data_IF_084602191023
#
_entry.id   IF_084602191023
#
_cell.length_a   1.000
_cell.length_b   1.000
_cell.length_c   1.000
_cell.angle_alpha   90.00
_cell.angle_beta   90.00
_cell.angle_gamma   90.00
#
_symmetry.space_group_name_H-M   'P 1'
#
loop_
_entity.id
_entity.type
_entity.pdbx_description
1 polymer ?
#
# COMPACT_ATOMS: atom_id res chain seq x y z
N UNK A 1 -12.27 43.48 0.28
CA UNK A 1 -12.89 42.50 0.62
C UNK A 1 -11.79 41.12 0.73
N UNK A 2 -11.74 41.29 2.04
CA UNK A 2 -10.64 40.41 3.32
C UNK A 2 -11.01 38.92 2.39
N UNK A 3 -10.14 38.21 1.78
CA UNK A 3 -10.03 36.80 1.44
C UNK A 3 -9.40 36.12 2.93
N UNK A 4 -10.89 35.93 3.49
CA UNK A 4 -11.09 34.55 4.78
C UNK A 4 -10.26 33.58 4.23
N UNK A 5 -9.16 33.56 4.65
CA UNK A 5 -7.99 32.34 4.80
C UNK A 5 -8.61 31.36 5.73
N UNK A 6 -9.53 30.42 4.73
CA UNK A 6 -10.31 29.16 5.70
C UNK A 6 -9.37 28.33 6.26
N UNK A 7 -9.06 28.92 7.58
CA UNK A 7 -7.70 27.76 8.34
C UNK A 7 -8.79 26.14 8.04
N UNK A 8 -7.50 25.22 7.13
CA UNK A 8 -7.64 23.75 7.13
C UNK A 8 -7.41 23.25 8.76
N UNK A 9 -8.54 23.30 9.55
CA UNK A 9 -8.43 22.87 10.94
C UNK A 9 -7.95 21.43 10.93
N UNK A 10 -6.86 21.18 11.19
CA UNK A 10 -5.91 20.17 11.53
C UNK A 10 -6.28 19.02 12.77
N UNK A 11 -6.90 17.67 12.22
CA UNK A 11 -8.03 16.77 12.02
C UNK A 11 -6.89 15.53 13.13
N UNK A 12 -6.01 15.81 13.66
CA UNK A 12 -5.50 14.91 14.85
C UNK A 12 -6.05 12.91 15.08
N UNK A 13 -6.96 13.51 15.16
CA UNK A 13 -7.63 11.95 15.65
C UNK A 13 -7.87 11.27 14.43
N UNK A 14 -8.13 12.03 12.84
CA UNK A 14 -8.04 11.21 12.01
C UNK A 14 -6.33 10.71 11.22
N UNK A 15 -5.49 12.16 12.03
CA UNK A 15 -4.36 11.17 11.55
C UNK A 15 -3.79 10.05 12.56
N UNK A 16 -3.91 10.14 13.55
CA UNK A 16 -3.78 9.30 14.41
C UNK A 16 -4.38 7.76 13.91
N UNK A 17 -5.70 7.74 13.41
CA UNK A 17 -6.54 6.33 12.65
C UNK A 17 -5.23 6.00 11.63
N UNK A 18 -5.09 7.33 10.32
CA UNK A 18 -4.22 6.87 9.25
C UNK A 18 -2.96 6.09 9.44
N UNK A 19 -2.02 6.81 11.07
CA UNK A 19 -0.91 5.66 11.33
C UNK A 19 -1.35 4.50 12.19
N UNK A 20 -2.47 4.39 12.33
CA UNK A 20 -2.80 2.71 12.99
C UNK A 20 -3.00 1.99 11.84
N UNK A 21 -3.92 2.68 11.10
CA UNK A 21 -4.17 1.74 9.77
C UNK A 21 -3.05 1.12 8.96
N UNK A 22 -1.66 2.00 8.69
CA UNK A 22 -0.51 2.23 8.11
C UNK A 22 -0.47 0.60 9.41
N UNK A 23 0.14 0.57 10.11
CA UNK A 23 0.26 -0.62 11.09
C UNK A 23 -0.21 -1.81 10.85
N UNK A 24 -1.91 -2.14 10.90
CA UNK A 24 -2.93 -2.95 10.42
C UNK A 24 -2.30 -3.59 9.50
N UNK A 25 -2.19 -2.64 7.75
CA UNK A 25 -1.35 -2.74 6.69
C UNK A 25 0.15 -3.93 6.50
N UNK A 26 0.61 -3.35 7.35
CA UNK A 26 2.23 -3.93 7.94
C UNK A 26 1.75 -5.03 8.30
N UNK A 27 0.96 -4.85 9.10
CA UNK A 27 0.88 -6.85 9.71
C UNK A 27 -0.13 -7.59 8.69
N UNK A 28 -1.14 -7.15 7.89
CA UNK A 28 -1.27 -7.55 6.67
C UNK A 28 -0.48 -8.03 5.61
N UNK A 29 0.52 -7.37 4.90
CA UNK A 29 1.64 -7.78 4.29
C UNK A 29 2.84 -9.16 5.27
N UNK A 30 2.85 -8.94 6.40
CA UNK A 30 3.39 -9.84 6.91
C UNK A 30 2.71 -11.23 7.52
N UNK A 31 1.81 -11.61 7.75
CA UNK A 31 0.39 -12.34 6.73
C UNK A 31 0.45 -12.74 5.73
N UNK A 32 0.50 -12.04 4.69
CA UNK A 32 0.42 -12.97 3.26
C UNK A 32 1.69 -13.74 3.55
N UNK A 33 1.51 -14.89 2.56
CA UNK A 33 2.48 -16.19 2.20
C UNK A 33 3.59 -15.62 1.22
N UNK A 34 2.94 -14.89 0.47
CA UNK A 34 4.20 -14.61 -0.83
C UNK A 34 4.91 -13.45 -0.06
N UNK A 35 4.81 -12.86 0.85
CA UNK A 35 5.43 -11.46 1.56
C UNK A 35 6.23 -11.60 2.90
N UNK A 36 5.94 -11.21 4.26
CA UNK A 36 6.19 -12.11 5.22
C UNK A 36 6.07 -13.23 5.99
N UNK A 37 5.57 -14.11 4.96
CA UNK A 37 5.02 -15.84 4.84
C UNK A 37 4.35 -16.55 5.93
N UNK A 38 3.91 -15.63 6.84
CA UNK A 38 3.40 -15.98 8.08
C UNK A 38 1.89 -16.90 8.07
N UNK A 39 1.58 -17.04 7.04
CA UNK A 39 0.39 -17.97 6.72
C UNK A 39 1.10 -19.29 5.97
N UNK A 40 2.41 -19.01 5.51
CA UNK A 40 3.14 -20.22 5.06
C UNK A 40 4.02 -20.72 5.72
N UNK A 41 4.36 -20.65 7.11
CA UNK A 41 5.12 -20.80 7.73
C UNK A 41 4.22 -21.96 9.14
N UNK A 42 2.94 -21.53 9.12
CA UNK A 42 2.01 -22.01 10.37
C UNK A 42 1.13 -23.55 10.06
N UNK A 43 1.26 -23.96 11.03
CA UNK A 43 0.45 -25.31 10.72
C UNK A 43 -0.95 -24.79 11.32
N UNK A 44 -1.84 -26.13 10.54
CA UNK A 44 -3.77 -25.80 10.84
C UNK A 44 -3.79 -26.04 12.12
N UNK A 45 -4.95 -25.83 13.08
CA UNK A 45 -5.35 -26.35 13.95
C UNK A 45 -4.53 -25.82 15.33
N UNK A 46 -3.18 -25.12 15.32
CA UNK A 46 -1.96 -24.21 15.84
C UNK A 46 -2.95 -22.74 16.85
N UNK A 47 -3.06 -22.21 18.14
CA UNK A 47 -3.57 -20.81 18.40
C UNK A 47 -2.89 -19.81 17.56
N UNK A 48 -1.31 -20.19 17.14
CA UNK A 48 -0.98 -19.00 16.44
C UNK A 48 -1.64 -19.36 14.79
N UNK A 49 -2.09 -19.95 14.23
CA UNK A 49 -3.06 -20.50 13.48
C UNK A 49 -4.40 -19.43 12.97
N UNK A 50 -5.14 -19.29 14.47
CA UNK A 50 -6.63 -18.82 14.24
C UNK A 50 -6.08 -17.06 14.49
N UNK A 51 -5.21 -17.34 15.12
CA UNK A 51 -4.49 -15.45 15.77
C UNK A 51 -4.08 -14.99 14.75
N UNK A 52 -3.28 -15.31 13.37
CA UNK A 52 -3.13 -14.85 12.28
C UNK A 52 -4.31 -14.64 11.42
N UNK A 53 -5.08 -15.36 11.33
CA UNK A 53 -6.22 -15.06 10.40
C UNK A 53 -7.40 -14.56 10.78
N UNK A 54 -7.34 -14.16 12.61
CA UNK A 54 -7.92 -13.06 12.62
C UNK A 54 -7.63 -11.72 12.54
N UNK A 55 -6.28 -11.52 13.14
CA UNK A 55 -5.45 -10.16 12.76
C UNK A 55 -5.40 -10.08 10.96
N UNK A 56 -5.25 -11.06 10.45
CA UNK A 56 -5.47 -11.18 8.70
C UNK A 56 -6.66 -10.01 8.48
N UNK A 57 -7.70 -10.77 9.07
CA UNK A 57 -9.42 -10.45 8.68
C UNK A 57 -9.42 -9.34 9.28
N UNK A 58 -9.27 -8.83 10.53
CA UNK A 58 -9.06 -7.67 10.77
C UNK A 58 -8.43 -6.63 9.99
N UNK A 59 -6.84 -6.85 10.08
CA UNK A 59 -6.02 -5.84 9.08
C UNK A 59 -6.73 -5.46 7.51
N UNK A 60 -7.35 -6.30 7.07
CA UNK A 60 -8.01 -6.37 5.49
C UNK A 60 -8.88 -5.40 5.33
N UNK A 61 -9.50 -4.67 6.52
CA UNK A 61 -10.59 -3.77 6.86
C UNK A 61 -9.57 -2.43 6.60
N UNK A 62 -8.57 -2.27 6.70
CA UNK A 62 -7.61 -1.42 7.03
C UNK A 62 -7.38 -0.29 5.99
N UNK A 63 -7.27 -1.46 4.89
CA UNK A 63 -6.88 -0.71 3.27
C UNK A 63 -8.20 -0.32 3.08
N UNK A 64 -9.41 -0.61 2.88
CA UNK A 64 -10.35 0.29 2.90
C UNK A 64 -10.31 1.55 3.22
N UNK A 65 -10.46 1.81 5.22
CA UNK A 65 -10.47 2.56 5.43
C UNK A 65 -10.00 3.89 4.86
N UNK A 66 -8.62 3.16 4.56
CA UNK A 66 -7.64 4.05 4.46
C UNK A 66 -7.88 5.03 2.88
N UNK A 67 -8.48 4.03 1.84
CA UNK A 67 -8.56 4.46 0.50
C UNK A 67 -10.07 5.52 1.39
N UNK A 68 -11.07 5.60 1.92
CA UNK A 68 -12.63 5.99 2.23
C UNK A 68 -12.03 7.73 2.31
N UNK A 69 -10.10 7.18 3.47
CA UNK A 69 -10.45 8.54 4.06
C UNK A 69 -9.68 9.21 3.12
N UNK A 70 -8.61 8.73 2.44
CA UNK A 70 -7.78 9.64 0.96
C UNK A 70 -8.70 10.41 0.19
N UNK A 71 -10.10 9.71 0.15
CA UNK A 71 -11.24 9.80 -0.96
C UNK A 71 -12.05 11.54 -0.32
N UNK A 72 -11.99 11.05 1.02
CA UNK A 72 -13.09 11.88 1.71
C UNK A 72 -12.65 13.21 1.97
N UNK A 73 -10.96 13.51 2.03
CA UNK A 73 -9.92 14.70 1.99
C UNK A 73 -9.84 14.90 0.99
N UNK A 74 -10.04 14.43 -0.18
CA UNK A 74 -10.11 14.85 -1.94
C UNK A 74 -11.17 15.24 -2.59
N UNK A 75 -12.25 14.81 -2.04
CA UNK A 75 -13.87 15.04 -2.61
C UNK A 75 -13.72 16.66 -3.17
N UNK A 76 -13.08 17.66 -2.33
CA UNK A 76 -13.66 19.36 -2.60
C UNK A 76 -12.42 19.86 -3.66
N UNK A 77 -11.49 18.76 -4.45
CA UNK A 77 -9.92 19.23 -5.04
C UNK A 77 -10.36 18.99 -6.49
N UNK A 78 -10.92 20.54 -6.72
CA UNK A 78 -11.09 20.47 -7.83
C UNK A 78 -9.81 20.66 -9.43
N UNK A 79 -8.47 20.30 -8.76
CA UNK A 79 -7.57 20.37 -9.13
C UNK A 79 -7.19 18.63 -9.49
N UNK A 80 -6.86 17.99 -9.80
CA UNK A 80 -6.03 16.99 -10.21
C UNK A 80 -4.62 17.19 -10.61
N UNK A 81 -3.44 16.57 -9.41
CA UNK A 81 -2.36 16.67 -10.05
C UNK A 81 -1.77 15.48 -11.20
N UNK A 82 -1.64 15.07 -11.81
CA UNK A 82 -1.51 13.91 -12.10
C UNK A 82 -0.66 13.49 -12.05
N UNK A 83 0.62 14.51 -11.57
CA UNK A 83 2.36 14.25 -11.40
C UNK A 83 2.19 13.84 -9.74
N UNK A 84 1.36 13.99 -9.31
CA UNK A 84 1.59 13.28 -7.91
C UNK A 84 1.36 11.36 -8.01
N UNK A 85 0.66 11.21 -9.12
CA UNK A 85 0.11 9.39 -9.23
C UNK A 85 1.00 9.01 -10.22
N UNK A 86 1.82 9.99 -10.72
CA UNK A 86 3.02 9.68 -11.44
C UNK A 86 4.14 9.59 -10.13
N UNK A 87 4.42 10.66 -9.75
CA UNK A 87 5.68 10.18 -8.73
C UNK A 87 4.90 8.95 -8.05
N UNK A 88 4.03 8.43 -7.44
CA UNK A 88 3.88 7.23 -6.32
C UNK A 88 3.98 6.15 -6.97
N UNK A 89 3.43 5.75 -8.71
CA UNK A 89 3.61 4.85 -9.39
C UNK A 89 5.60 4.41 -9.62
N UNK A 90 6.32 5.49 -10.01
CA UNK A 90 7.48 6.09 -9.76
C UNK A 90 8.29 5.31 -8.91
N UNK A 91 8.10 5.81 -7.67
CA UNK A 91 8.03 5.72 -6.39
C UNK A 91 7.99 3.88 -6.54
N UNK A 92 7.01 3.59 -6.32
CA UNK A 92 6.31 2.26 -6.01
C UNK A 92 7.30 0.89 -6.96
N UNK A 93 7.53 1.26 -8.27
CA UNK A 93 8.47 1.00 -8.83
C UNK A 93 9.83 0.77 -8.75
N UNK A 94 10.50 2.09 -8.61
CA UNK A 94 12.24 2.39 -8.18
C UNK A 94 12.16 1.52 -6.69
N UNK A 95 11.36 1.81 -5.74
CA UNK A 95 11.77 0.89 -4.31
C UNK A 95 11.23 -0.79 -4.58
N UNK A 96 10.42 -0.92 -5.48
CA UNK A 96 10.03 -2.58 -6.11
C UNK A 96 11.72 -3.20 -6.31
N UNK A 97 12.09 -2.31 -7.23
CA UNK A 97 13.21 -3.27 -8.03
C UNK A 97 14.19 -2.77 -7.40
N UNK A 98 14.83 -2.07 -7.16
CA UNK A 98 15.71 -1.58 -5.48
C UNK A 98 15.79 -2.65 -4.95
N UNK A 99 14.64 -2.97 -4.38
CA UNK A 99 14.72 -4.13 -3.03
C UNK A 99 15.10 -5.49 -3.69
N UNK A 100 14.33 -5.53 -4.67
CA UNK A 100 14.63 -6.92 -5.51
C UNK A 100 15.69 -7.37 -6.33
N UNK A 101 16.41 -5.90 -6.64
CA UNK A 101 17.81 -6.25 -7.04
C UNK A 101 18.72 -6.61 -5.84
N UNK A 102 18.29 -6.06 -5.04
CA UNK A 102 19.35 -6.24 -3.60
C UNK A 102 19.15 -7.30 -3.03
N UNK A 103 18.13 -8.02 -3.03
CA UNK A 103 18.23 -9.37 -2.40
C UNK A 103 19.13 -10.27 -3.67
N UNK A 104 18.30 -10.35 -4.57
CA UNK A 104 19.28 -11.58 -5.92
C UNK A 104 21.11 -10.93 -5.89
N UNK A 105 21.20 -9.77 -5.46
CA UNK A 105 22.80 -9.30 -5.14
C UNK A 105 23.41 -9.94 -3.99
N UNK A 106 22.82 -9.48 -2.81
CA UNK A 106 23.14 -10.01 -1.57
C UNK A 106 22.97 -11.45 -1.08
N UNK A 107 21.69 -11.63 -1.13
CA UNK A 107 20.81 -12.58 -0.41
C UNK A 107 21.04 -14.28 -1.32
N UNK A 108 20.74 -13.69 -2.82
CA UNK A 108 20.95 -15.22 -3.06
C UNK A 108 21.79 -15.09 -4.63
N UNK A 109 22.80 -14.98 -5.06
CA UNK A 109 23.49 -14.54 -6.77
C UNK A 109 22.96 -15.66 -7.76
N UNK A 110 23.07 -16.78 -7.18
CA UNK A 110 22.50 -17.91 -8.16
C UNK A 110 21.32 -17.71 -8.82
N UNK A 111 20.26 -16.54 -8.34
CA UNK A 111 19.12 -16.75 -8.74
C UNK A 111 19.11 -15.27 -9.92
N UNK A 112 20.15 -14.69 -10.26
CA UNK A 112 20.83 -14.39 -11.62
C UNK A 112 20.63 -14.28 -12.95
N UNK A 113 18.74 -14.45 -13.45
CA UNK A 113 18.75 -15.20 -14.71
C UNK A 113 17.95 -14.18 -15.53
N UNK A 114 18.12 -14.16 -16.81
CA UNK A 114 16.89 -13.12 -17.38
C UNK A 114 15.62 -13.16 -16.94
N UNK A 115 15.13 -14.59 -16.88
CA UNK A 115 13.80 -14.88 -16.39
C UNK A 115 13.13 -13.99 -15.12
N UNK A 116 13.83 -14.55 -14.49
CA UNK A 116 13.82 -13.69 -13.01
C UNK A 116 13.58 -12.41 -12.70
N UNK A 117 14.74 -11.56 -13.86
CA UNK A 117 14.49 -10.41 -13.74
C UNK A 117 12.93 -9.61 -14.62
N UNK A 118 12.53 -10.29 -15.60
CA UNK A 118 11.19 -10.03 -15.98
C UNK A 118 10.59 -10.14 -14.99
N UNK A 119 10.19 -11.16 -14.13
CA UNK A 119 9.56 -11.33 -13.35
C UNK A 119 9.19 -10.29 -11.89
N UNK A 120 10.79 -9.96 -11.63
CA UNK A 120 10.80 -8.60 -11.18
C UNK A 120 10.38 -7.61 -11.35
N UNK A 121 10.00 -7.31 -12.72
CA UNK A 121 9.59 -6.35 -13.24
C UNK A 121 8.04 -6.19 -13.88
N UNK A 122 7.93 -6.91 -13.73
CA UNK A 122 6.36 -7.96 -13.64
C UNK A 122 5.60 -7.21 -12.25
N UNK A 123 6.27 -7.71 -11.43
CA UNK A 123 5.81 -7.81 -9.75
C UNK A 123 6.08 -6.20 -9.37
N UNK A 124 6.83 -5.67 -9.40
CA UNK A 124 7.28 -4.36 -9.46
C UNK A 124 5.79 -3.20 -10.00
N UNK A 125 5.52 -3.45 -11.46
CA UNK A 125 4.58 -3.19 -11.93
C UNK A 125 2.80 -3.07 -11.59
N UNK A 126 2.77 -4.55 -11.28
CA UNK A 126 1.01 -5.01 -11.11
C UNK A 126 0.85 -5.29 -9.86
N UNK A 127 1.53 -3.97 -9.03
CA UNK A 127 1.05 -3.38 -7.46
C UNK A 127 -0.41 -3.41 -7.12
N UNK A 128 -1.48 -4.07 -7.16
CA UNK A 128 -3.00 -4.05 -6.79
C UNK A 128 -3.78 -2.84 -6.16
N UNK A 129 -2.91 -2.22 -5.54
CA UNK A 129 -2.93 -1.57 -4.31
C UNK A 129 -3.11 0.08 -5.62
N UNK A 130 -1.46 0.20 -6.14
CA UNK A 130 -1.35 1.07 -6.65
C UNK A 130 -2.66 1.20 -7.89
N UNK A 131 -2.99 0.46 -8.27
CA UNK A 131 -4.15 0.69 -9.48
C UNK A 131 -4.97 1.16 -8.97
N UNK A 132 -5.82 0.40 -8.01
CA UNK A 132 -6.91 1.10 -7.32
C UNK A 132 -6.78 2.49 -7.12
N UNK A 133 -5.64 2.59 -6.12
CA UNK A 133 -5.50 4.03 -5.93
C UNK A 133 -5.37 5.14 -6.80
N UNK A 134 -4.72 4.75 -7.90
CA UNK A 134 -4.70 5.20 -9.32
C UNK A 134 -6.13 5.68 -10.36
N UNK A 135 -7.22 4.99 -9.95
CA UNK A 135 -8.26 4.72 -10.54
C UNK A 135 -8.82 5.85 -9.59
N UNK A 136 -9.01 5.53 -7.98
CA UNK A 136 -10.09 6.70 -7.10
C UNK A 136 -9.38 7.78 -7.44
N UNK A 137 -8.13 8.13 -7.51
CA UNK A 137 -7.93 9.62 -7.50
C UNK A 137 -8.08 10.35 -9.17
N UNK A 138 -8.05 9.58 -10.24
CA UNK A 138 -8.67 9.56 -11.30
C UNK A 138 -10.50 9.85 -11.33
N UNK A 139 -11.23 9.16 -10.55
CA UNK A 139 -12.49 9.69 -10.23
C UNK A 139 -12.64 10.65 -9.10
N UNK A 140 -11.70 11.66 -8.63
CA UNK A 140 -12.24 12.21 -7.82
C UNK A 140 -12.93 13.65 -8.15
N UNK A 141 -12.53 14.22 -9.77
CA UNK A 141 -13.43 15.00 -10.82
C UNK A 141 -14.79 15.28 -10.77
N UNK A 142 -15.32 13.90 -10.97
CA UNK A 142 -16.73 12.91 -10.71
C UNK A 142 -16.97 12.72 -9.38
N UNK A 143 -16.42 12.46 -8.33
CA UNK A 143 -17.00 12.82 -6.93
C UNK A 143 -16.58 13.89 -6.25
#
# INVERSE_FOLDING_TARGET
MESIKKNKNRQSNIELLRIVLILMIIVLHYNNGAMGGALANIHNGTFSYYFVHFTESLSSVAVNVFILITGYFSYNKNKIFISKIARLVLLMIFWGLSLSLFTMLVLNPALFTVHNCLKMVKIAISQWFVIIYSILYLLIPYI
#
